data_IF_705824551451
#
_entry.id   IF_705824551451
#
_cell.length_a   1.000
_cell.length_b   1.000
_cell.length_c   1.000
_cell.angle_alpha   90.00
_cell.angle_beta   90.00
_cell.angle_gamma   90.00
#
_symmetry.space_group_name_H-M   'P 1'
#
loop_
_entity.id
_entity.type
_entity.pdbx_description
1 polymer ?
#
# COMPACT_ATOMS: atom_id res chain seq x y z
N UNK A 1 22.51 30.16 28.65
CA UNK A 1 22.16 29.14 28.87
C UNK A 1 21.86 28.30 26.81
N UNK A 2 22.49 27.76 26.58
CA UNK A 2 22.18 27.54 25.34
C UNK A 2 21.51 25.59 25.08
N UNK A 3 20.52 25.58 24.27
CA UNK A 3 19.95 24.21 24.12
C UNK A 3 20.77 23.58 23.93
N UNK A 4 21.24 22.32 23.83
CA UNK A 4 21.55 21.59 23.03
C UNK A 4 20.45 20.55 21.92
N UNK A 5 21.03 20.60 20.68
CA UNK A 5 20.03 20.08 19.62
C UNK A 5 20.16 18.86 19.34
N UNK A 6 18.96 17.95 19.42
CA UNK A 6 19.01 16.31 19.52
C UNK A 6 20.33 15.32 18.56
N UNK A 7 21.03 14.70 19.10
CA UNK A 7 21.63 13.90 17.72
C UNK A 7 20.83 13.35 17.34
N UNK A 8 21.49 12.86 15.99
CA UNK A 8 20.77 12.33 14.34
C UNK A 8 21.09 10.72 15.02
N UNK A 9 20.54 10.03 15.20
CA UNK A 9 21.16 8.56 15.41
C UNK A 9 21.24 7.81 13.86
N UNK A 10 22.47 7.61 13.32
CA UNK A 10 22.93 7.14 12.19
C UNK A 10 22.86 5.68 12.36
N UNK A 11 21.91 4.98 11.64
CA UNK A 11 21.88 3.18 11.06
C UNK A 11 22.85 2.70 10.41
N UNK A 12 23.96 2.36 11.06
CA UNK A 12 24.93 1.63 10.01
C UNK A 12 24.20 0.01 9.93
N UNK A 13 23.68 -0.16 8.96
CA UNK A 13 23.60 -1.61 7.80
C UNK A 13 24.57 -2.36 7.66
N UNK A 14 25.32 -3.15 8.41
CA UNK A 14 26.69 -3.77 8.30
C UNK A 14 26.47 -5.10 7.02
N UNK A 15 26.14 -5.15 5.67
CA UNK A 15 26.16 -5.93 4.81
C UNK A 15 27.51 -6.55 4.21
N UNK A 16 27.72 -7.57 3.88
CA UNK A 16 28.52 -8.50 2.97
C UNK A 16 28.70 -7.85 1.74
N UNK A 17 30.09 -7.51 1.14
CA UNK A 17 29.99 -7.64 -0.01
C UNK A 17 29.95 -8.04 -1.28
N UNK A 18 29.56 -7.35 -1.96
CA UNK A 18 28.81 -7.85 -3.37
C UNK A 18 29.67 -8.33 -4.65
N UNK A 19 30.21 -9.21 -5.08
CA UNK A 19 30.80 -9.28 -6.44
C UNK A 19 30.15 -8.66 -7.64
N UNK A 20 31.17 -7.80 -8.06
CA UNK A 20 30.73 -6.94 -9.18
C UNK A 20 30.54 -8.12 -10.32
N UNK A 21 29.57 -8.57 -11.39
CA UNK A 21 29.57 -8.89 -12.63
C UNK A 21 28.87 -7.32 -13.19
N UNK A 22 29.46 -7.50 -14.42
CA UNK A 22 28.42 -6.28 -15.69
C UNK A 22 27.12 -6.03 -15.49
N UNK A 23 26.72 -4.93 -14.88
CA UNK A 23 25.49 -4.77 -14.23
C UNK A 23 24.40 -3.73 -15.36
N UNK A 24 23.78 -3.71 -16.09
CA UNK A 24 23.03 -3.22 -16.72
C UNK A 24 22.65 -2.29 -15.03
N UNK A 25 22.09 -0.91 -15.68
CA UNK A 25 21.86 0.25 -14.81
C UNK A 25 20.45 -0.18 -14.79
N UNK A 26 20.13 0.49 -13.23
CA UNK A 26 18.47 0.22 -12.70
C UNK A 26 17.54 0.82 -13.85
N UNK A 27 17.56 1.88 -14.76
CA UNK A 27 16.76 2.70 -15.54
C UNK A 27 16.51 1.12 -16.67
N UNK A 28 17.96 0.25 -16.91
CA UNK A 28 17.91 -0.63 -18.34
C UNK A 28 16.85 -1.47 -17.66
N UNK A 29 17.23 -1.96 -16.23
CA UNK A 29 16.36 -3.34 -15.76
C UNK A 29 14.93 -3.16 -15.58
N UNK A 30 14.31 -1.61 -15.20
CA UNK A 30 12.97 -1.12 -15.34
C UNK A 30 12.38 -0.82 -16.45
N UNK A 31 13.13 -0.54 -17.81
CA UNK A 31 12.92 -0.79 -19.19
C UNK A 31 12.33 -2.20 -19.30
N UNK A 32 13.29 -3.36 -19.27
CA UNK A 32 13.04 -4.28 -19.50
C UNK A 32 11.87 -4.99 -18.81
N UNK A 33 11.40 -4.06 -17.35
CA UNK A 33 10.46 -4.76 -16.37
C UNK A 33 9.15 -4.32 -17.60
N UNK A 34 9.25 -2.83 -17.98
CA UNK A 34 8.00 -2.63 -18.95
C UNK A 34 7.86 -3.75 -20.05
N UNK A 35 8.42 -3.95 -21.01
CA UNK A 35 8.27 -4.95 -21.59
C UNK A 35 7.52 -6.46 -21.43
N UNK A 36 7.18 -6.57 -20.20
CA UNK A 36 6.55 -7.88 -19.80
C UNK A 36 6.77 -9.12 -19.88
N UNK A 37 8.20 -9.49 -20.40
CA UNK A 37 8.47 -10.60 -20.51
C UNK A 37 8.91 -11.31 -19.17
N UNK A 38 8.26 -12.73 -19.35
CA UNK A 38 8.46 -14.03 -18.27
C UNK A 38 7.47 -14.46 -17.74
N UNK A 39 7.59 -15.56 -16.83
CA UNK A 39 6.55 -15.88 -15.79
C UNK A 39 6.63 -15.46 -14.91
N UNK A 40 5.66 -15.56 -13.52
CA UNK A 40 5.46 -14.99 -12.24
C UNK A 40 6.75 -14.84 -11.70
N UNK A 41 7.32 -15.66 -11.21
CA UNK A 41 8.72 -16.18 -10.91
C UNK A 41 9.54 -15.39 -10.78
N UNK A 42 9.73 -15.70 -12.62
CA UNK A 42 10.88 -14.73 -12.61
C UNK A 42 11.01 -13.08 -12.89
N UNK A 43 9.71 -12.51 -12.93
CA UNK A 43 9.11 -11.45 -12.89
C UNK A 43 10.07 -10.86 -10.67
N UNK A 44 9.07 -11.40 -10.31
CA UNK A 44 9.73 -11.18 -8.81
C UNK A 44 11.42 -11.68 -8.92
N UNK A 45 11.50 -12.30 -8.92
CA UNK A 45 13.22 -12.75 -9.12
C UNK A 45 14.38 -11.41 -9.86
N UNK A 46 13.82 -10.78 -10.86
CA UNK A 46 13.67 -9.44 -11.37
C UNK A 46 13.63 -8.64 -10.80
N UNK A 47 12.51 -8.15 -10.26
CA UNK A 47 11.99 -6.85 -9.51
C UNK A 47 13.03 -7.10 -8.20
N UNK A 48 13.29 -7.57 -7.43
CA UNK A 48 14.14 -8.00 -6.08
C UNK A 48 15.32 -7.67 -6.70
N UNK A 49 16.11 -8.30 -8.01
CA UNK A 49 17.38 -7.60 -8.49
C UNK A 49 17.57 -6.24 -8.58
N UNK A 50 16.61 -5.58 -9.32
CA UNK A 50 16.68 -4.18 -9.37
C UNK A 50 16.37 -3.28 -8.00
N UNK A 51 15.70 -3.88 -7.24
CA UNK A 51 15.49 -3.23 -6.25
C UNK A 51 17.04 -3.68 -5.11
N UNK A 52 17.58 -4.50 -5.06
CA UNK A 52 18.70 -4.84 -5.06
C UNK A 52 19.88 -4.14 -5.13
N UNK A 53 20.34 -3.53 -6.51
CA UNK A 53 20.79 -2.55 -7.31
C UNK A 53 20.43 -1.52 -7.12
N UNK A 54 19.07 -0.87 -6.44
CA UNK A 54 18.88 0.68 -6.48
C UNK A 54 19.64 0.66 -4.72
N UNK A 55 19.20 -0.31 -3.80
CA UNK A 55 19.50 -0.76 -2.25
C UNK A 55 20.79 -0.09 -1.66
N UNK A 56 21.16 -1.13 -2.57
CA UNK A 56 23.16 -1.85 -2.72
C UNK A 56 24.07 -0.54 -2.94
N UNK A 57 23.79 0.69 -3.73
CA UNK A 57 24.63 1.38 -3.79
C UNK A 57 25.18 2.06 -3.40
N UNK A 58 26.70 1.55 -2.79
CA UNK A 58 27.80 2.36 -2.04
C UNK A 58 27.85 3.97 -2.07
N UNK A 59 27.54 4.48 -3.15
CA UNK A 59 27.45 5.78 -3.15
C UNK A 59 25.79 6.68 -2.81
N UNK A 60 25.05 6.01 -2.46
CA UNK A 60 23.27 6.22 -1.61
C UNK A 60 23.61 6.43 0.04
N UNK A 61 23.29 7.44 0.32
CA UNK A 61 22.98 6.95 1.89
C UNK A 61 21.24 7.67 1.86
N UNK A 62 20.65 6.42 2.79
CA UNK A 62 19.34 6.17 3.16
C UNK A 62 19.26 7.02 4.50
N UNK A 63 18.26 7.83 4.55
CA UNK A 63 17.34 8.70 5.56
C UNK A 63 16.62 8.35 6.05
N UNK A 64 16.15 8.47 7.06
CA UNK A 64 14.70 7.70 7.61
C UNK A 64 13.75 8.22 7.37
N UNK A 65 12.89 8.59 6.53
CA UNK A 65 11.84 9.85 6.38
C UNK A 65 10.84 9.28 7.48
N UNK A 66 10.09 8.08 7.23
CA UNK A 66 8.64 7.47 7.84
C UNK A 66 9.43 5.91 8.21
N UNK A 67 8.45 5.50 9.56
CA UNK A 67 8.49 3.97 9.64
C UNK A 67 7.07 4.25 10.49
N UNK A 68 6.40 2.97 9.82
CA UNK A 68 5.07 2.14 10.83
C UNK A 68 5.28 0.33 10.71
N UNK A 69 4.63 -0.21 11.56
CA UNK A 69 4.54 -1.41 11.68
C UNK A 69 3.20 -1.87 11.92
N UNK A 70 2.73 -2.80 11.44
CA UNK A 70 1.24 -3.17 11.61
C UNK A 70 1.80 -4.64 12.26
N UNK A 71 0.28 -5.53 12.46
CA UNK A 71 0.19 -6.62 13.09
C UNK A 71 -0.67 -7.27 12.18
N UNK A 72 -0.72 -6.40 11.24
CA UNK A 72 -1.70 -7.38 9.96
C UNK A 72 -1.13 -7.10 8.96
N UNK A 73 -1.19 -8.00 7.68
CA UNK A 73 -0.82 -7.35 6.46
C UNK A 73 -1.32 -5.83 5.64
N UNK A 74 0.32 -5.32 5.78
CA UNK A 74 -0.17 -4.14 5.02
C UNK A 74 -0.53 -3.80 3.75
N UNK A 75 -1.68 -3.18 3.30
CA UNK A 75 -1.96 -3.41 1.75
C UNK A 75 -1.26 -2.27 0.63
N UNK A 76 -1.10 -2.26 0.00
CA UNK A 76 -0.76 -0.55 -0.83
C UNK A 76 -1.33 -0.76 -2.24
N UNK A 77 -2.20 0.38 -2.64
CA UNK A 77 -2.95 0.08 -4.24
C UNK A 77 -3.14 2.00 -4.25
N UNK A 78 -2.37 2.16 -5.21
CA UNK A 78 -2.71 3.41 -6.22
C UNK A 78 -2.25 4.48 -5.05
N UNK A 79 -1.17 4.12 -4.64
CA UNK A 79 -0.55 5.47 -3.64
C UNK A 79 -1.25 5.43 -2.09
N UNK A 80 -1.93 4.34 -1.88
CA UNK A 80 -2.11 4.41 -0.41
C UNK A 80 -2.10 3.17 -0.09
N UNK A 81 -1.28 3.29 1.49
CA UNK A 81 -1.14 2.20 2.51
C UNK A 81 -2.42 1.76 3.05
N UNK A 82 -3.01 0.91 3.61
CA UNK A 82 -3.55 0.10 4.55
C UNK A 82 -3.05 -0.27 5.35
N UNK A 83 -3.61 -0.31 6.71
CA UNK A 83 -3.50 -0.90 8.23
C UNK A 83 -4.18 -1.40 8.92
N UNK A 84 -3.89 -2.42 9.66
CA UNK A 84 -5.23 -2.81 10.61
C UNK A 84 -6.20 -3.00 9.34
N UNK A 85 -6.25 -4.11 9.37
CA UNK A 85 -7.22 -4.38 8.02
C UNK A 85 -8.24 -3.39 7.21
N UNK A 86 -7.08 -2.52 6.32
CA UNK A 86 -8.01 -1.77 5.98
C UNK A 86 -8.01 -0.57 7.22
N UNK A 87 -8.57 -0.62 8.34
CA UNK A 87 -9.35 0.56 8.87
C UNK A 87 -8.57 1.87 9.12
N UNK A 88 -7.22 1.79 8.93
CA UNK A 88 -6.54 3.10 8.76
C UNK A 88 -5.58 3.13 7.48
N UNK A 89 -6.04 4.61 6.53
CA UNK A 89 -5.10 4.74 5.57
C UNK A 89 -4.36 5.57 5.24
N UNK A 90 -3.53 5.31 4.73
CA UNK A 90 -2.23 6.82 4.49
C UNK A 90 -2.15 6.93 2.77
N UNK A 91 -2.07 7.95 2.86
CA UNK A 91 -1.91 8.73 1.19
C UNK A 91 -0.16 8.87 1.59
N UNK A 92 0.23 8.37 0.08
CA UNK A 92 2.24 8.54 0.10
C UNK A 92 2.42 9.10 -1.08
N UNK A 93 1.76 10.03 -1.49
CA UNK A 93 1.63 11.05 -2.70
C UNK A 93 2.78 12.00 -2.06
N UNK A 94 3.18 11.97 -0.80
CA UNK A 94 3.54 12.93 -0.05
C UNK A 94 5.16 11.96 0.16
N UNK A 95 6.18 13.18 0.69
CA UNK A 95 6.97 12.38 0.83
C UNK A 95 7.65 11.43 2.45
N UNK A 96 6.59 12.36 3.53
CA UNK A 96 6.05 11.72 4.73
C UNK A 96 4.63 10.70 4.63
N UNK A 97 3.91 9.85 4.50
CA UNK A 97 2.79 9.40 4.67
C UNK A 97 1.84 9.85 4.86
N UNK A 98 0.67 10.38 4.63
CA UNK A 98 -0.23 11.27 5.25
C UNK A 98 -2.00 10.54 5.79
N UNK A 99 -1.90 10.48 6.90
CA UNK A 99 -3.25 10.14 7.14
C UNK A 99 -4.35 10.34 6.29
N UNK A 100 -5.18 9.52 5.91
CA UNK A 100 -6.47 9.76 5.08
C UNK A 100 -7.19 10.00 6.20
N UNK A 101 -7.37 8.68 6.65
CA UNK A 101 -8.74 8.75 7.72
C UNK A 101 -8.04 7.40 8.67
N UNK A 102 -8.86 7.48 9.81
CA UNK A 102 -9.05 6.10 10.89
C UNK A 102 -10.16 6.02 10.83
N UNK A 103 -11.18 4.45 10.52
CA UNK A 103 -12.17 4.49 10.82
C UNK A 103 -12.20 3.88 12.44
N UNK A 104 -13.28 4.49 13.02
CA UNK A 104 -13.83 4.14 14.02
C UNK A 104 -13.13 2.49 14.53
N UNK A 105 -13.49 2.53 16.06
CA UNK A 105 -12.69 1.27 16.42
C UNK A 105 -14.39 0.09 16.52
N UNK A 106 -14.51 -0.76 15.33
CA UNK A 106 -15.63 -2.05 15.54
C UNK A 106 -15.35 -2.97 16.55
N UNK A 107 -16.61 -3.49 16.16
CA UNK A 107 -16.80 -4.87 17.48
C UNK A 107 -16.25 -5.76 16.68
N UNK A 108 -15.66 -6.87 17.11
CA UNK A 108 -14.98 -8.48 16.46
C UNK A 108 -16.03 -8.83 15.27
N UNK A 109 -17.41 -8.44 15.38
CA UNK A 109 -18.17 -8.68 14.49
C UNK A 109 -18.30 -7.94 13.02
N UNK A 110 -17.74 -6.81 13.25
CA UNK A 110 -18.19 -5.89 12.32
C UNK A 110 -16.32 -5.83 11.73
N UNK A 111 -15.36 -6.61 12.26
CA UNK A 111 -14.06 -6.59 11.78
C UNK A 111 -14.04 -6.51 9.98
N UNK A 112 -13.34 -5.48 8.97
CA UNK A 112 -13.02 -6.23 7.59
C UNK A 112 -12.50 -7.27 7.21
N UNK A 113 -13.43 -8.41 7.15
CA UNK A 113 -12.97 -9.49 6.48
C UNK A 113 -12.21 -9.72 5.40
N UNK A 114 -12.27 -8.93 4.24
CA UNK A 114 -11.64 -8.53 2.90
C UNK A 114 -12.48 -7.03 2.43
N UNK A 115 -11.31 -6.79 1.22
CA UNK A 115 -11.80 -5.53 0.45
C UNK A 115 -11.20 -5.44 -0.61
N UNK A 116 -12.31 -4.49 -1.18
CA UNK A 116 -11.56 -4.67 -3.19
C UNK A 116 -11.46 -3.08 -3.39
N UNK A 117 -10.48 -2.46 -4.31
CA UNK A 117 -10.67 -1.31 -4.55
C UNK A 117 -11.19 -1.11 -5.39
N UNK A 118 -12.29 0.21 -5.49
CA UNK A 118 -13.16 0.15 -6.87
C UNK A 118 -13.17 1.63 -7.42
N UNK A 119 -12.50 1.72 -8.93
CA UNK A 119 -12.26 2.46 -9.41
C UNK A 119 -12.92 2.57 -10.63
N UNK A 120 -13.39 3.86 -11.36
CA UNK A 120 -14.03 4.04 -12.51
C UNK A 120 -13.00 3.68 -13.98
N UNK A 121 -13.59 3.16 -14.82
CA UNK A 121 -13.39 3.82 -15.89
C UNK A 121 -12.33 5.58 -16.16
N UNK A 122 -11.24 5.24 -16.71
CA UNK A 122 -10.97 6.88 -16.99
C UNK A 122 -11.24 7.51 -18.80
N UNK A 123 -11.77 6.36 -19.28
CA UNK A 123 -12.17 6.75 -20.52
C UNK A 123 -14.16 6.80 -21.07
N UNK A 124 -14.75 6.31 -20.08
CA UNK A 124 -15.77 6.25 -20.09
C UNK A 124 -16.63 7.43 -19.04
N UNK A 125 -17.19 8.74 -19.27
CA UNK A 125 -18.08 8.97 -18.45
C UNK A 125 -19.40 8.54 -18.14
N UNK A 126 -18.88 8.28 -16.36
CA UNK A 126 -20.27 7.89 -15.77
C UNK A 126 -21.57 8.74 -15.91
N UNK A 127 -22.88 8.52 -15.52
CA UNK A 127 -23.99 8.93 -15.46
C UNK A 127 -24.11 9.65 -14.21
N UNK A 128 -23.47 9.66 -13.79
CA UNK A 128 -23.20 10.94 -12.10
C UNK A 128 -21.44 11.39 -11.88
N UNK A 129 -21.33 12.33 -11.66
CA UNK A 129 -19.72 12.66 -11.01
C UNK A 129 -19.07 12.17 -9.85
N UNK A 130 -20.55 11.79 -9.03
CA UNK A 130 -20.06 10.85 -7.80
C UNK A 130 -19.82 9.70 -7.93
N UNK A 131 -19.88 9.30 -9.39
CA UNK A 131 -19.81 7.19 -9.76
C UNK A 131 -18.20 7.01 -10.00
N UNK A 132 -17.88 8.49 -10.14
CA UNK A 132 -16.20 8.49 -10.62
C UNK A 132 -15.34 8.55 -9.45
N UNK A 133 -15.87 8.60 -7.89
CA UNK A 133 -15.30 8.52 -7.10
C UNK A 133 -14.27 7.01 -7.01
N UNK A 134 -13.35 7.36 -6.30
CA UNK A 134 -12.87 5.90 -5.89
C UNK A 134 -13.64 5.70 -4.86
N UNK A 135 -13.66 4.25 -4.24
CA UNK A 135 -14.40 3.61 -3.06
C UNK A 135 -13.58 2.03 -2.45
N UNK A 136 -13.70 2.24 -1.51
CA UNK A 136 -13.36 1.04 -0.90
C UNK A 136 -14.21 0.08 -0.59
N UNK A 137 -14.40 -1.17 -1.21
CA UNK A 137 -15.69 -2.21 -0.75
C UNK A 137 -15.09 -3.38 -0.27
N UNK A 138 -15.65 -3.05 0.88
CA UNK A 138 -15.13 -3.85 2.38
C UNK A 138 -16.20 -4.51 3.09
N UNK A 139 -15.70 -6.15 3.26
CA UNK A 139 -16.66 -7.01 3.48
C UNK A 139 -16.84 -7.40 5.12
N UNK A 140 -17.53 -7.22 5.92
CA UNK A 140 -17.42 -7.65 7.14
C UNK A 140 -17.45 -8.72 7.63
N UNK A 141 -17.21 -9.25 8.83
CA UNK A 141 -17.60 -10.71 9.48
C UNK A 141 -18.73 -10.96 10.08
N UNK A 142 -20.15 -9.87 9.79
CA UNK A 142 -21.47 -9.89 10.37
C UNK A 142 -22.09 -10.39 8.90
N UNK A 143 -21.20 -10.58 7.66
CA UNK A 143 -22.01 -10.12 6.10
C UNK A 143 -22.64 -9.62 5.92
N UNK A 144 -22.02 -7.61 6.37
CA UNK A 144 -22.13 -6.66 5.42
C UNK A 144 -20.90 -6.06 4.35
N UNK A 145 -21.64 -5.92 3.50
CA UNK A 145 -20.61 -4.94 2.27
C UNK A 145 -20.90 -3.46 2.57
N UNK A 146 -20.11 -2.72 2.71
CA UNK A 146 -19.70 -1.58 3.24
C UNK A 146 -19.09 -0.75 1.85
N UNK A 147 -19.59 -0.01 1.27
CA UNK A 147 -18.91 1.10 0.61
C UNK A 147 -18.43 2.37 1.23
N UNK A 148 -17.08 2.21 1.14
CA UNK A 148 -16.36 3.59 1.91
C UNK A 148 -16.00 4.50 0.96
N UNK A 149 -15.82 5.74 1.01
CA UNK A 149 -14.83 6.79 0.31
C UNK A 149 -13.90 6.50 0.78
N UNK A 150 -12.69 6.25 -0.39
CA UNK A 150 -11.09 5.93 -1.00
C UNK A 150 -10.57 7.18 0.11
N UNK A 151 -10.73 8.01 0.15
CA UNK A 151 -10.43 9.53 0.50
C UNK A 151 -10.72 10.24 1.72
N UNK A 152 -12.18 10.00 2.50
CA UNK A 152 -12.18 10.16 3.40
C UNK A 152 -12.69 9.03 4.62
N UNK A 153 -12.85 7.84 4.25
CA UNK A 153 -13.09 6.48 5.05
C UNK A 153 -14.80 6.83 5.10
N UNK A 154 -15.73 7.54 5.16
CA UNK A 154 -17.23 7.72 5.34
C UNK A 154 -17.74 6.51 4.44
N UNK A 155 -18.86 6.09 5.27
CA UNK A 155 -19.30 4.95 4.58
C UNK A 155 -20.86 5.75 3.69
N UNK A 156 -20.47 5.63 2.47
CA UNK A 156 -21.18 5.90 1.08
C UNK A 156 -22.88 4.88 1.27
N UNK A 157 -22.33 4.04 1.64
CA UNK A 157 -23.49 2.76 1.29
C UNK A 157 -23.32 1.76 1.84
N UNK A 158 -24.51 0.44 2.67
CA UNK A 158 -24.24 -0.53 3.15
C UNK A 158 -25.38 -1.54 3.00
N UNK A 159 -24.80 -3.34 2.59
CA UNK A 159 -26.14 -4.13 2.27
C UNK A 159 -25.67 -4.80 2.70
N UNK A 160 -26.68 -5.66 3.29
CA UNK A 160 -26.02 -7.17 4.21
C UNK A 160 -26.45 -8.41 3.32
N UNK A 161 -25.28 -8.98 3.00
CA UNK A 161 -25.40 -9.74 1.86
C UNK A 161 -26.61 -11.12 2.44
N UNK A 162 -26.25 -11.73 3.52
CA UNK A 162 -26.99 -13.48 4.04
C UNK A 162 -26.72 -13.74 5.47
N UNK A 163 -27.79 -14.08 5.87
CA UNK A 163 -27.68 -14.89 7.69
C UNK A 163 -26.80 -15.96 7.25
N UNK A 164 -27.30 -16.81 5.92
CA UNK A 164 -27.11 -18.65 5.83
C UNK A 164 -25.39 -18.82 5.04
N UNK A 165 -24.81 -17.76 4.66
CA UNK A 165 -23.97 -17.87 4.21
C UNK A 165 -22.44 -17.02 4.67
N UNK A 166 -21.23 -17.26 4.82
CA UNK A 166 -20.59 -16.79 5.85
C UNK A 166 -19.44 -16.64 4.26
N UNK A 167 -19.25 -15.09 4.61
CA UNK A 167 -18.52 -14.18 3.20
C UNK A 167 -17.23 -14.32 3.33
N UNK A 168 -15.98 -14.60 3.21
CA UNK A 168 -14.54 -14.24 3.68
C UNK A 168 -13.97 -13.62 2.30
N UNK A 169 -14.06 -13.49 1.55
CA UNK A 169 -13.83 -13.10 0.24
C UNK A 169 -14.34 -12.30 -0.88
N UNK A 170 -13.97 -11.24 -1.28
CA UNK A 170 -14.37 -10.21 -2.21
C UNK A 170 -13.55 -10.64 -3.69
#
# INVERSE_FOLDING_TARGET
MLLAAPSRKTYHLQMAPQQRKGSANAAELLSRRSTGLGNTGTLIRHNLKILRGILLQENRTFTKVWSKTSKSTVMYENCKLYFENYQHCYSCVHVEPQILYKLPTRSKQEKIEDALMCHSPVEKSLSSPSDHKPSLLALTANNWLIRLSAETGEELQRVYLSPNYKFRYL
#
